data_IF_085598922213
#
_entry.id   IF_085598922213
#
_cell.length_a   1.000
_cell.length_b   1.000
_cell.length_c   1.000
_cell.angle_alpha   90.00
_cell.angle_beta   90.00
_cell.angle_gamma   90.00
#
_symmetry.space_group_name_H-M   'P 1'
#
loop_
_entity.id
_entity.type
_entity.pdbx_description
1 polymer ?
#
# COMPACT_ATOMS: atom_id res chain seq x y z
N UNK A 1 -17.97 -7.92 -8.38
CA UNK A 1 -18.04 -7.06 -7.30
C UNK A 1 -19.11 -7.43 -6.26
N UNK A 2 -19.24 -7.05 -4.82
CA UNK A 2 -20.00 -7.30 -3.96
C UNK A 2 -20.50 -5.66 -3.10
N UNK A 3 -21.63 -5.65 -2.54
CA UNK A 3 -22.24 -4.37 -2.01
C UNK A 3 -21.89 -4.98 -0.42
N UNK A 4 -21.90 -3.76 0.44
CA UNK A 4 -21.72 -3.97 1.92
C UNK A 4 -22.53 -4.63 2.62
N UNK A 5 -24.13 -5.48 1.92
CA UNK A 5 -24.83 -6.31 2.29
C UNK A 5 -24.02 -7.69 1.84
N UNK A 6 -22.73 -8.01 1.50
CA UNK A 6 -22.23 -9.33 0.20
C UNK A 6 -23.48 -9.77 -0.38
N UNK A 7 -23.98 -8.88 -1.16
CA UNK A 7 -24.70 -9.02 -2.15
C UNK A 7 -23.87 -8.74 -3.66
N UNK A 8 -23.70 -9.89 -4.78
CA UNK A 8 -22.98 -9.46 -6.00
C UNK A 8 -23.91 -8.42 -6.69
N UNK A 9 -23.18 -7.21 -6.80
CA UNK A 9 -23.47 -6.23 -7.80
C UNK A 9 -23.37 -6.20 -9.22
N UNK A 10 -21.96 -6.74 -9.11
CA UNK A 10 -21.44 -6.60 -10.87
C UNK A 10 -20.16 -7.77 -11.08
N UNK A 11 -20.45 -8.42 -12.23
CA UNK A 11 -19.32 -9.42 -12.85
C UNK A 11 -18.68 -8.54 -13.88
N UNK A 12 -17.43 -8.42 -13.66
CA UNK A 12 -16.62 -7.84 -15.29
C UNK A 12 -15.84 -8.57 -15.65
N UNK A 13 -16.25 -9.01 -16.36
CA UNK A 13 -14.69 -10.24 -17.12
C UNK A 13 -13.84 -9.84 -17.57
N UNK A 14 -12.63 -10.41 -17.12
CA UNK A 14 -11.03 -10.29 -17.40
C UNK A 14 -10.47 -11.81 -17.51
N UNK A 15 -9.99 -11.99 -18.73
CA UNK A 15 -9.24 -12.78 -18.87
C UNK A 15 -7.50 -13.10 -18.46
N UNK A 16 -6.95 -12.54 -17.02
CA UNK A 16 -6.11 -12.57 -16.37
C UNK A 16 -5.51 -13.40 -16.21
N UNK A 17 -4.28 -14.33 -16.20
CA UNK A 17 -3.26 -14.94 -15.41
C UNK A 17 -2.73 -14.24 -14.09
N UNK A 18 -2.41 -13.47 -13.83
CA UNK A 18 -1.75 -12.47 -12.82
C UNK A 18 -2.18 -11.64 -12.66
N UNK A 19 -2.82 -10.63 -11.88
CA UNK A 19 -3.87 -10.01 -11.65
C UNK A 19 -2.97 -8.68 -10.38
N UNK A 20 -2.58 -7.23 -10.80
CA UNK A 20 -1.98 -6.37 -9.96
C UNK A 20 -3.43 -5.76 -9.75
N UNK A 21 -3.82 -4.85 -8.45
CA UNK A 21 -4.99 -3.85 -8.67
C UNK A 21 -4.85 -3.26 -6.77
N UNK A 22 -5.49 -2.10 -7.74
CA UNK A 22 -5.41 -1.20 -6.41
C UNK A 22 -6.66 -0.52 -6.40
N UNK A 23 -7.05 0.29 -5.42
CA UNK A 23 -8.51 0.87 -4.81
C UNK A 23 -8.71 1.66 -3.77
N UNK A 24 -9.39 2.89 -4.29
CA UNK A 24 -9.44 3.91 -3.44
C UNK A 24 -10.80 4.68 -3.85
N UNK A 25 -11.31 4.82 -2.20
CA UNK A 25 -13.07 5.27 -2.55
C UNK A 25 -13.58 4.35 -3.70
N UNK A 26 -14.24 5.05 -4.69
CA UNK A 26 -15.06 4.18 -5.34
C UNK A 26 -14.62 3.78 -7.11
N UNK A 27 -13.37 3.84 -6.87
CA UNK A 27 -12.51 3.61 -7.40
C UNK A 27 -11.44 2.23 -7.76
N UNK A 28 -11.30 1.81 -8.52
CA UNK A 28 -10.40 0.53 -8.77
C UNK A 28 -9.99 0.60 -9.95
N UNK A 29 -8.59 0.34 -10.03
CA UNK A 29 -7.61 -0.26 -10.99
C UNK A 29 -7.06 -1.79 -10.82
N UNK A 30 -7.33 -2.18 -12.45
CA UNK A 30 -6.88 -3.53 -12.25
C UNK A 30 -6.24 -3.82 -13.70
N UNK A 31 -5.02 -4.68 -13.65
CA UNK A 31 -4.19 -4.12 -14.44
C UNK A 31 -3.76 -5.90 -14.89
N UNK A 32 -3.32 -6.41 -15.86
CA UNK A 32 -2.54 -7.97 -16.19
C UNK A 32 -1.08 -7.84 -16.02
N UNK A 33 -0.50 -8.62 -14.59
CA UNK A 33 0.96 -8.16 -14.17
C UNK A 33 2.01 -9.09 -14.95
N UNK A 34 2.79 -8.83 -15.61
CA UNK A 34 3.40 -8.85 -17.00
C UNK A 34 2.62 -8.53 -18.06
N UNK A 35 1.46 -8.39 -18.06
CA UNK A 35 0.95 -7.90 -19.00
C UNK A 35 1.15 -6.39 -19.77
N UNK A 36 -0.09 -6.00 -20.68
CA UNK A 36 -0.03 -4.63 -21.11
C UNK A 36 -1.56 -4.23 -20.79
N UNK A 37 -2.74 -4.71 -20.69
CA UNK A 37 -3.22 -4.28 -20.46
C UNK A 37 -4.13 -3.84 -19.12
N UNK A 38 -5.17 -3.08 -18.62
CA UNK A 38 -5.09 -1.65 -17.82
C UNK A 38 -6.51 -1.63 -17.96
N UNK A 39 -7.39 -1.88 -16.40
CA UNK A 39 -8.75 -1.26 -16.58
C UNK A 39 -9.16 -0.31 -15.42
N UNK A 40 -9.60 0.81 -16.09
CA UNK A 40 -10.39 1.43 -14.37
C UNK A 40 -11.96 1.14 -14.21
N UNK A 41 -12.42 1.51 -13.05
CA UNK A 41 -13.63 0.69 -12.42
C UNK A 41 -13.92 1.98 -11.73
N UNK A 42 -15.16 2.59 -11.64
CA UNK A 42 -15.75 3.15 -10.83
C UNK A 42 -17.52 2.77 -10.69
N UNK A 43 -17.29 2.28 -9.11
CA UNK A 43 -18.64 1.48 -8.50
C UNK A 43 -19.06 0.40 -9.62
N UNK A 44 -19.86 0.12 -10.48
CA UNK A 44 -19.97 -0.80 -11.01
C UNK A 44 -19.78 -1.04 -12.19
N UNK A 45 -18.94 0.19 -12.99
CA UNK A 45 -18.85 0.13 -14.32
C UNK A 45 -17.09 0.20 -14.67
N UNK A 46 -16.85 -0.32 -15.88
CA UNK A 46 -15.44 -0.29 -16.50
C UNK A 46 -15.78 1.22 -16.77
N UNK A 47 -14.91 1.99 -16.64
CA UNK A 47 -14.61 3.38 -17.20
C UNK A 47 -14.24 3.87 -18.21
N UNK A 48 -12.88 2.93 -18.20
CA UNK A 48 -11.76 2.58 -19.65
C UNK A 48 -11.00 1.38 -19.34
N UNK A 49 -10.65 1.21 -20.53
CA UNK A 49 -9.54 0.30 -21.05
C UNK A 49 -8.23 0.90 -21.76
N UNK A 50 -6.88 0.89 -21.35
CA UNK A 50 -6.02 0.94 -21.92
C UNK A 50 -4.89 0.20 -22.21
N UNK A 51 -4.09 0.55 -22.91
CA UNK A 51 -2.70 -0.27 -23.79
C UNK A 51 -1.56 -0.08 -23.57
N UNK A 52 -0.66 -0.79 -22.42
CA UNK A 52 0.40 0.05 -21.97
C UNK A 52 1.71 -0.67 -23.20
N UNK A 53 2.73 0.04 -23.47
CA UNK A 53 3.61 -0.25 -24.15
C UNK A 53 4.50 -1.06 -23.62
N UNK A 54 4.05 -1.66 -22.77
CA UNK A 54 5.40 -2.52 -22.09
C UNK A 54 4.38 -3.61 -20.84
N UNK A 55 5.60 -4.08 -20.27
CA UNK A 55 5.33 -5.25 -19.04
C UNK A 55 4.97 -4.55 -18.06
N UNK A 56 3.85 -4.34 -17.80
CA UNK A 56 2.88 -3.81 -16.35
C UNK A 56 3.39 -4.36 -14.73
N UNK A 57 4.06 -3.89 -13.88
CA UNK A 57 4.46 -4.59 -12.69
C UNK A 57 3.40 -4.09 -11.41
N UNK A 58 2.97 -2.86 -11.44
CA UNK A 58 2.19 -2.38 -10.47
C UNK A 58 1.02 -1.53 -11.26
N UNK A 59 0.05 -1.23 -10.18
CA UNK A 59 -1.23 0.04 -10.77
C UNK A 59 -1.26 0.36 -9.27
N UNK A 60 -1.90 1.66 -9.39
CA UNK A 60 -1.99 2.65 -8.66
C UNK A 60 -3.12 3.72 -8.61
N UNK A 61 -3.98 3.94 -7.96
CA UNK A 61 -5.38 4.69 -7.67
C UNK A 61 -5.41 5.38 -6.88
N UNK A 62 -5.87 7.08 -7.07
CA UNK A 62 -5.94 7.91 -5.97
C UNK A 62 -7.87 7.89 -6.03
N UNK A 63 -7.86 8.52 -4.64
CA UNK A 63 -9.42 8.65 -4.79
C UNK A 63 -10.72 9.49 -5.64
N UNK A 64 -9.60 10.20 -6.43
CA UNK A 64 -10.49 11.18 -7.57
C UNK A 64 -9.70 10.13 -9.39
N UNK A 65 -9.62 9.31 -9.24
CA UNK A 65 -9.42 7.86 -10.35
C UNK A 65 -7.99 8.11 -11.07
N UNK A 66 -7.19 9.41 -10.25
CA UNK A 66 -5.80 9.33 -11.14
C UNK A 66 -5.16 7.48 -11.18
N UNK A 67 -4.82 7.68 -12.23
CA UNK A 67 -4.15 6.36 -12.15
C UNK A 67 -2.55 6.52 -12.38
N UNK A 68 -1.77 5.69 -11.95
CA UNK A 68 -0.28 5.49 -11.81
C UNK A 68 0.13 3.88 -12.84
N UNK A 69 0.56 3.95 -13.07
CA UNK A 69 0.92 2.15 -13.62
C UNK A 69 2.40 2.24 -14.36
N UNK A 70 3.14 1.22 -13.34
CA UNK A 70 4.29 1.07 -13.16
C UNK A 70 4.97 -0.01 -14.51
N UNK A 71 5.53 0.14 -15.58
CA UNK A 71 6.08 -0.39 -16.29
C UNK A 71 7.75 -0.72 -16.71
N UNK A 72 7.59 -1.91 -17.62
CA UNK A 72 8.98 -1.90 -17.53
C UNK A 72 8.67 -2.02 -19.54
N UNK A 73 10.13 -1.21 -19.97
CA UNK A 73 10.01 -1.35 -21.59
C UNK A 73 11.70 -1.01 -21.82
N UNK A 74 11.88 -1.78 -23.57
CA UNK A 74 13.56 -1.22 -23.60
C UNK A 74 13.87 -0.01 -23.63
N UNK A 75 15.23 -0.28 -23.06
CA UNK A 75 15.79 0.89 -22.50
C UNK A 75 15.58 1.56 -21.39
N UNK A 76 15.15 0.76 -20.58
CA UNK A 76 14.29 1.96 -19.03
C UNK A 76 14.52 0.82 -18.62
N UNK A 77 15.12 1.31 -16.89
CA UNK A 77 14.58 -0.05 -16.24
C UNK A 77 13.29 0.15 -15.13
N UNK A 78 12.78 1.46 -15.21
CA UNK A 78 11.13 1.14 -15.12
C UNK A 78 10.40 2.39 -15.63
N UNK A 79 8.93 2.62 -15.95
CA UNK A 79 8.66 3.78 -16.73
C UNK A 79 7.18 3.89 -15.26
N UNK A 80 7.02 5.05 -15.09
CA UNK A 80 5.82 5.39 -14.77
C UNK A 80 5.10 6.08 -15.19
N UNK A 81 3.21 5.71 -15.78
CA UNK A 81 2.33 6.76 -16.70
C UNK A 81 1.56 6.99 -15.69
N UNK A 82 1.00 8.23 -16.05
CA UNK A 82 -0.60 9.14 -15.56
C UNK A 82 -1.34 9.24 -16.43
N UNK A 83 -2.36 8.02 -15.89
CA UNK A 83 -3.66 8.59 -16.73
C UNK A 83 -4.89 8.89 -16.02
N UNK A 84 -5.47 10.17 -16.36
CA UNK A 84 -6.45 10.96 -15.55
C UNK A 84 -7.63 9.63 -15.76
N UNK A 85 -8.47 10.29 -14.99
CA UNK A 85 -10.08 9.48 -14.47
C UNK A 85 -10.52 9.23 -16.07
N UNK A 86 -10.57 10.03 -17.49
CA UNK A 86 -11.06 9.88 -18.56
C UNK A 86 -10.42 8.86 -19.23
N UNK A 87 -9.28 8.13 -18.57
CA UNK A 87 -8.31 7.49 -19.71
C UNK A 87 -7.44 8.20 -20.37
N UNK A 88 -7.24 9.59 -20.17
CA UNK A 88 -5.81 10.35 -21.04
C UNK A 88 -5.09 10.29 -20.88
N UNK A 89 -3.77 9.92 -21.44
CA UNK A 89 -2.24 9.55 -20.68
C UNK A 89 -1.95 11.58 -20.37
N UNK A 90 -1.18 11.64 -18.83
CA UNK A 90 -1.01 12.67 -18.55
C UNK A 90 0.65 13.20 -19.21
N UNK A 91 0.92 12.21 -18.98
CA UNK A 91 2.67 12.28 -18.86
C UNK A 91 2.84 10.67 -18.71
N UNK A 92 4.52 10.56 -18.86
CA UNK A 92 5.23 9.04 -18.64
C UNK A 92 6.86 9.65 -17.85
N UNK A 93 6.79 8.96 -16.90
CA UNK A 93 7.97 9.48 -16.16
C UNK A 93 9.10 8.57 -16.30
N UNK A 94 10.32 8.48 -17.28
CA UNK A 94 11.37 7.90 -17.70
C UNK A 94 12.35 6.77 -16.41
N UNK A 95 12.46 5.86 -16.39
CA UNK A 95 13.81 5.78 -15.44
C UNK A 95 14.62 5.30 -15.45
N UNK A 96 15.43 5.63 -15.94
CA UNK A 96 16.85 5.11 -16.66
C UNK A 96 18.30 4.57 -15.71
N UNK A 97 18.04 4.84 -15.09
CA UNK A 97 19.10 4.04 -14.21
C UNK A 97 18.37 3.82 -12.69
N UNK A 98 17.15 3.79 -12.46
CA UNK A 98 16.47 3.17 -11.11
C UNK A 98 15.13 2.63 -11.36
N UNK A 99 14.73 1.61 -10.54
CA UNK A 99 13.51 0.84 -10.61
C UNK A 99 12.53 1.85 -9.96
N UNK A 100 10.85 1.77 -9.83
CA UNK A 100 9.94 2.33 -9.30
C UNK A 100 9.97 1.19 -8.25
N UNK A 101 9.72 1.59 -6.93
CA UNK A 101 9.68 0.21 -5.82
C UNK A 101 7.47 0.69 -5.64
N UNK A 102 7.41 2.26 -5.65
CA UNK A 102 5.95 2.46 -5.02
C UNK A 102 5.60 3.84 -5.89
N UNK A 103 4.24 4.09 -5.71
CA UNK A 103 4.07 5.58 -6.34
C UNK A 103 2.56 6.26 -6.06
N UNK A 104 2.84 7.26 -5.66
CA UNK A 104 1.28 7.75 -4.71
C UNK A 104 1.19 9.14 -5.57
N UNK A 105 -0.41 9.47 -5.32
CA UNK A 105 -0.82 10.98 -6.06
C UNK A 105 -1.43 11.44 -4.37
N UNK A 106 -1.31 13.02 -4.85
CA UNK A 106 -1.64 13.88 -3.96
C UNK A 106 -3.21 13.98 -4.18
N UNK A 107 -4.05 14.31 -2.69
CA UNK A 107 -5.83 14.20 -2.91
C UNK A 107 -5.89 15.01 -3.51
N UNK A 108 -5.45 16.49 -4.01
CA UNK A 108 -5.43 17.42 -4.97
C UNK A 108 -5.07 17.18 -6.61
N UNK A 109 -4.95 16.38 -6.62
CA UNK A 109 -4.15 15.49 -8.18
C UNK A 109 -2.83 16.67 -8.57
N UNK A 110 -2.10 17.16 -7.94
CA UNK A 110 -1.25 17.60 -8.29
C UNK A 110 0.27 17.37 -8.39
N UNK A 111 0.20 16.31 -7.41
CA UNK A 111 1.67 15.83 -7.28
C UNK A 111 1.18 14.32 -7.93
N UNK A 112 2.37 13.73 -7.95
CA UNK A 112 3.74 12.11 -8.04
C UNK A 112 4.46 12.26 -7.25
N UNK A 113 4.36 11.15 -6.15
CA UNK A 113 5.40 11.04 -5.57
C UNK A 113 6.21 9.27 -6.48
N UNK A 114 7.11 8.91 -6.35
CA UNK A 114 8.12 8.15 -7.01
C UNK A 114 8.88 7.23 -5.83
N UNK A 115 8.87 6.55 -5.26
CA UNK A 115 10.15 5.88 -4.44
C UNK A 115 10.81 4.88 -5.57
N UNK A 116 11.78 5.63 -5.17
CA UNK A 116 13.77 5.18 -6.80
C UNK A 116 14.08 4.51 -5.82
N UNK A 117 14.59 3.16 -6.32
CA UNK A 117 15.78 2.27 -5.87
C UNK A 117 16.83 2.41 -6.91
N UNK A 118 18.19 2.69 -6.51
CA UNK A 118 19.30 2.19 -7.43
C UNK A 118 19.92 1.17 -6.90
N UNK A 119 20.25 0.29 -7.70
CA UNK A 119 21.29 -1.23 -7.72
C UNK A 119 22.51 -1.18 -8.23
N UNK A 120 22.86 -0.08 -9.00
CA UNK A 120 23.93 0.14 -9.57
C UNK A 120 25.50 0.20 -8.96
N UNK A 121 25.05 0.78 -7.51
CA UNK A 121 26.36 0.97 -6.75
C UNK A 121 26.61 -0.39 -5.64
N UNK A 122 27.68 -0.16 -4.46
CA UNK A 122 28.11 -1.17 -3.94
C UNK A 122 26.61 -1.64 -2.51
N UNK A 123 26.19 -0.21 -2.44
CA UNK A 123 24.86 -0.15 -1.83
C UNK A 123 24.06 0.36 -2.69
N UNK A 124 22.73 -0.35 -1.96
CA UNK A 124 21.03 -0.52 -2.47
C UNK A 124 21.21 0.95 -1.89
N UNK A 125 20.46 2.25 -2.30
CA UNK A 125 20.11 3.55 -2.38
C UNK A 125 18.56 3.68 -2.55
N UNK A 126 17.82 4.57 -2.18
CA UNK A 126 16.62 5.05 -2.50
C UNK A 126 16.36 6.23 -2.14
N UNK A 127 15.39 6.52 -3.49
CA UNK A 127 14.88 7.99 -3.02
C UNK A 127 13.15 8.23 -3.07
N UNK A 128 13.09 9.72 -2.57
CA UNK A 128 11.93 9.85 -3.17
C UNK A 128 12.46 11.18 -4.39
N UNK A 129 11.30 10.55 -5.94
CA UNK A 129 11.11 11.58 -6.48
C UNK A 129 10.39 12.75 -6.73
N UNK A 130 9.93 13.43 -6.63
CA UNK A 130 8.39 14.13 -6.68
C UNK A 130 8.56 15.42 -7.87
N UNK A 131 7.00 15.05 -8.46
CA UNK A 131 7.00 15.17 -10.03
C UNK A 131 6.02 16.40 -9.90
N UNK A 132 5.67 17.67 -10.57
CA UNK A 132 4.06 18.13 -10.48
C UNK A 132 3.35 17.96 -11.68
N UNK A 133 2.46 17.39 -11.51
CA UNK A 133 1.42 16.50 -12.58
C UNK A 133 1.12 17.72 -13.68
N UNK A 134 0.87 19.20 -13.47
CA UNK A 134 0.73 20.20 -13.88
C UNK A 134 1.48 21.09 -14.53
N UNK A 135 2.91 20.69 -13.82
CA UNK A 135 4.00 21.42 -14.26
C UNK A 135 4.57 20.80 -14.81
N UNK A 136 5.38 19.71 -15.67
CA UNK A 136 6.37 18.85 -16.49
C UNK A 136 7.78 20.13 -16.76
N UNK A 137 7.77 20.73 -16.35
CA UNK A 137 9.38 21.28 -16.68
C UNK A 137 9.95 20.67 -15.85
N UNK A 138 11.12 20.18 -15.95
CA UNK A 138 12.35 19.33 -14.89
C UNK A 138 12.80 20.43 -13.72
N UNK A 139 12.45 21.77 -14.15
CA UNK A 139 12.90 22.85 -13.08
C UNK A 139 12.34 22.69 -11.97
N UNK A 140 11.07 21.63 -12.02
CA UNK A 140 9.96 21.27 -10.82
C UNK A 140 10.45 20.12 -10.29
N UNK A 141 10.76 19.05 -10.69
CA UNK A 141 11.20 17.98 -10.33
C UNK A 141 12.34 18.16 -8.85
N UNK A 142 11.37 17.40 -7.37
CA UNK A 142 11.86 17.49 -6.47
C UNK A 142 12.93 15.88 -6.41
N UNK A 143 13.89 15.99 -5.74
CA UNK A 143 14.48 14.54 -5.29
C UNK A 143 14.49 14.63 -4.12
N UNK A 144 14.24 13.51 -3.49
CA UNK A 144 15.09 13.56 -1.71
C UNK A 144 15.64 12.14 -1.36
N UNK A 145 16.95 11.49 -1.41
CA UNK A 145 17.77 10.81 -1.14
C UNK A 145 17.49 10.38 0.10
N UNK A 146 17.47 9.18 0.40
CA UNK A 146 17.53 8.32 1.83
C UNK A 146 19.21 8.04 2.25
N UNK A 147 18.80 7.49 3.66
CA UNK A 147 20.22 7.19 4.10
C UNK A 147 20.52 5.56 3.31
N UNK A 148 22.30 6.02 3.00
CA UNK A 148 22.72 4.76 2.65
C UNK A 148 21.72 3.26 3.88
N UNK A 149 21.68 2.52 2.98
CA UNK A 149 21.17 1.04 3.22
C UNK A 149 20.01 0.88 3.56
N UNK A 150 18.84 2.45 3.36
CA UNK A 150 17.42 2.25 3.96
C UNK A 150 16.20 1.97 2.22
N UNK A 151 15.86 0.87 2.70
CA UNK A 151 15.32 0.57 1.55
C UNK A 151 13.64 1.40 1.65
N UNK A 152 13.41 1.69 0.79
CA UNK A 152 11.40 2.09 0.90
C UNK A 152 10.78 1.08 0.61
N UNK A 153 9.50 0.43 1.32
CA UNK A 153 8.91 -0.36 1.25
C UNK A 153 7.47 0.19 1.01
N UNK A 154 6.89 1.04 1.10
CA UNK A 154 5.51 2.02 1.18
C UNK A 154 5.82 3.44 0.83
N UNK A 155 5.03 3.61 0.03
CA UNK A 155 4.78 5.33 0.35
C UNK A 155 3.46 5.94 0.10
N UNK A 156 2.77 6.90 0.96
CA UNK A 156 1.15 7.18 1.08
C UNK A 156 1.27 8.85 1.26
N UNK A 157 0.45 9.30 0.40
CA UNK A 157 -0.21 10.89 0.83
C UNK A 157 -0.73 11.12 2.22
N UNK A 158 -0.70 11.77 2.88
CA UNK A 158 -1.51 12.25 4.14
C UNK A 158 -2.62 12.54 3.30
N UNK A 159 -4.31 13.26 4.16
CA UNK A 159 -5.07 14.58 3.98
C UNK A 159 -4.54 15.34 3.58
N UNK A 160 -3.53 15.59 4.17
CA UNK A 160 -2.35 17.36 4.52
C UNK A 160 -1.84 17.32 3.38
N UNK A 161 -1.22 16.18 2.12
CA UNK A 161 -0.58 16.40 1.09
C UNK A 161 0.89 16.37 1.46
N UNK A 162 1.25 15.67 2.94
CA UNK A 162 2.89 15.03 3.35
C UNK A 162 3.00 13.95 3.07
N UNK A 163 3.89 13.34 2.67
CA UNK A 163 4.32 11.90 1.78
C UNK A 163 4.65 11.41 3.52
N UNK A 164 4.41 10.30 3.53
CA UNK A 164 4.88 9.32 4.43
C UNK A 164 5.55 8.11 3.89
N UNK A 165 6.53 7.81 3.79
CA UNK A 165 7.61 6.98 3.51
C UNK A 165 8.02 5.65 4.48
N UNK A 166 7.63 4.78 4.68
CA UNK A 166 7.87 3.68 5.24
C UNK A 166 9.12 2.93 4.41
N UNK A 167 9.95 2.86 5.33
CA UNK A 167 11.36 1.97 5.04
C UNK A 167 11.57 0.49 5.69
N UNK A 168 12.42 0.01 5.51
CA UNK A 168 12.78 -1.51 5.98
C UNK A 168 13.14 -0.99 7.93
N UNK A 169 13.60 -0.18 8.31
CA UNK A 169 14.39 1.02 9.22
C UNK A 169 13.72 1.54 10.22
N UNK A 170 12.49 2.38 9.30
CA UNK A 170 12.32 3.60 9.95
C UNK A 170 10.48 4.22 9.05
N UNK A 171 9.59 4.91 10.10
CA UNK A 171 8.99 6.13 9.51
C UNK A 171 9.31 7.32 8.95
N UNK A 172 9.53 7.84 7.92
CA UNK A 172 9.69 9.45 7.45
C UNK A 172 8.65 9.85 7.00
N UNK A 173 8.75 11.28 7.17
CA UNK A 173 7.35 11.44 6.26
C UNK A 173 8.44 13.34 5.64
N UNK A 174 7.94 13.61 4.69
CA UNK A 174 8.43 14.87 3.83
C UNK A 174 7.22 15.79 4.09
N UNK A 175 7.91 16.79 5.05
CA UNK A 175 7.09 18.08 5.25
C UNK A 175 7.70 19.07 4.99
N UNK A 176 7.35 20.40 3.82
CA UNK A 176 8.15 21.75 3.88
C UNK A 176 9.55 21.30 3.44
N UNK A 177 9.17 20.34 2.25
CA UNK A 177 10.91 20.04 1.38
C UNK A 177 11.59 19.63 2.74
N UNK A 178 11.55 18.64 3.57
CA UNK A 178 12.32 18.32 4.56
C UNK A 178 12.02 16.55 5.04
N UNK A 179 12.68 15.56 4.93
CA UNK A 179 12.97 14.53 5.81
C UNK A 179 12.75 14.55 7.01
N UNK A 180 11.88 14.30 7.47
CA UNK A 180 11.42 13.77 8.95
C UNK A 180 11.22 12.62 9.55
N UNK A 181 12.56 12.34 10.75
CA UNK A 181 11.95 10.33 11.20
C UNK A 181 11.20 10.62 11.81
N UNK A 182 9.81 10.25 11.96
CA UNK A 182 8.99 9.97 12.85
C UNK A 182 9.30 8.97 13.75
N UNK A 183 9.42 7.69 13.42
CA UNK A 183 9.53 6.30 13.97
C UNK A 183 10.71 5.60 13.39
N UNK A 184 11.71 5.03 14.07
CA UNK A 184 12.65 4.11 14.21
C UNK A 184 12.45 3.38 14.75
N UNK A 185 13.03 1.45 13.92
CA UNK A 185 12.73 0.41 14.29
C UNK A 185 13.89 -0.45 13.98
N UNK A 186 13.84 -1.37 14.88
CA UNK A 186 15.12 -2.52 14.50
C UNK A 186 14.60 -3.78 13.60
N UNK A 187 15.20 -4.29 12.51
CA UNK A 187 15.38 -5.24 11.78
C UNK A 187 16.37 -6.30 12.53
N UNK A 188 15.98 -7.63 12.89
CA UNK A 188 14.61 -8.29 12.13
C UNK A 188 13.67 -8.18 13.69
N UNK A 189 13.62 -7.39 14.84
CA UNK A 189 12.63 -7.34 15.55
C UNK A 189 11.31 -6.94 15.10
N UNK A 190 11.47 -6.18 14.02
CA UNK A 190 10.18 -5.34 13.37
C UNK A 190 9.85 -6.70 11.74
N UNK A 191 9.01 -7.30 11.94
CA UNK A 191 8.54 -8.36 10.96
C UNK A 191 7.40 -7.81 9.80
N UNK A 192 6.30 -6.97 10.20
CA UNK A 192 5.08 -6.70 9.02
C UNK A 192 5.04 -5.20 9.57
N UNK A 193 4.83 -3.99 8.52
CA UNK A 193 4.25 -2.92 9.10
C UNK A 193 3.31 -2.09 7.94
N UNK A 194 2.73 -1.90 8.29
CA UNK A 194 1.72 -1.45 7.66
C UNK A 194 0.71 -0.13 8.04
N UNK A 195 0.37 1.19 7.03
CA UNK A 195 0.04 2.09 7.42
C UNK A 195 -1.60 2.12 7.48
N UNK A 196 -2.04 2.85 8.74
CA UNK A 196 -3.40 2.46 8.74
C UNK A 196 -4.10 4.04 8.51
N UNK A 197 -4.75 4.15 7.93
CA UNK A 197 -5.54 6.07 7.46
C UNK A 197 -4.44 7.07 7.20
N UNK A 198 -3.50 6.84 6.89
CA UNK A 198 -2.15 7.66 7.24
C UNK A 198 -2.38 8.50 8.62
N UNK A 199 -2.88 7.69 9.79
CA UNK A 199 -2.73 8.05 11.18
C UNK A 199 -1.79 7.04 11.77
N UNK A 200 -1.83 5.77 11.59
CA UNK A 200 -1.36 4.99 13.18
C UNK A 200 -0.18 3.95 12.00
N UNK A 201 0.73 3.65 11.76
CA UNK A 201 1.80 2.48 12.04
C UNK A 201 1.39 1.31 12.44
N UNK A 202 1.17 0.47 12.38
CA UNK A 202 0.74 -0.88 13.09
C UNK A 202 1.82 -1.57 12.67
N UNK A 203 3.14 -2.05 13.57
CA UNK A 203 4.12 -2.89 13.49
C UNK A 203 3.80 -4.01 13.94
N UNK A 204 4.38 -5.30 13.72
CA UNK A 204 4.79 -6.60 14.28
C UNK A 204 6.04 -6.72 14.65
N UNK A 205 6.16 -6.73 15.80
CA UNK A 205 7.49 -6.76 16.96
C UNK A 205 7.32 -8.20 17.18
N UNK A 206 8.80 -8.91 16.99
CA UNK A 206 9.58 -10.25 17.58
C UNK A 206 10.38 -9.64 18.65
N UNK A 207 10.04 -9.83 19.82
CA UNK A 207 10.66 -9.84 21.32
C UNK A 207 11.49 -11.56 21.52
N UNK A 208 12.44 -11.44 21.19
CA UNK A 208 13.35 -13.01 21.64
C UNK A 208 14.11 -13.29 23.23
N UNK A 209 13.14 -13.67 24.19
CA UNK A 209 13.57 -13.92 25.85
C UNK A 209 14.39 -14.96 25.86
N UNK A 210 15.55 -15.26 24.93
CA UNK A 210 16.16 -16.32 25.64
C UNK A 210 15.97 -17.42 24.22
N UNK A 211 17.05 -18.46 24.00
CA UNK A 211 16.80 -19.60 23.00
C UNK A 211 14.83 -20.20 22.82
N UNK A 212 14.08 -20.24 23.55
CA UNK A 212 13.26 -21.05 23.42
C UNK A 212 11.69 -19.82 23.42
N UNK A 213 11.89 -18.77 24.26
CA UNK A 213 10.58 -18.07 24.29
C UNK A 213 10.81 -16.56 23.44
N UNK A 214 9.94 -16.71 22.36
CA UNK A 214 9.17 -16.06 21.41
C UNK A 214 8.24 -15.25 21.72
N UNK A 215 8.36 -14.02 21.85
CA UNK A 215 7.02 -13.22 22.14
C UNK A 215 6.53 -12.40 20.96
N UNK A 216 5.30 -11.70 20.42
CA UNK A 216 4.69 -11.15 19.05
C UNK A 216 3.85 -10.23 19.73
N UNK A 217 4.07 -8.90 19.52
CA UNK A 217 3.82 -7.58 19.86
C UNK A 217 3.04 -7.36 18.69
N UNK A 218 1.70 -6.91 18.60
CA UNK A 218 1.30 -5.69 17.75
C UNK A 218 1.30 -4.06 18.14
N UNK A 219 2.23 -3.38 17.66
CA UNK A 219 2.57 -2.63 18.00
C UNK A 219 2.05 -1.26 16.79
N UNK A 220 1.17 -0.21 17.77
CA UNK A 220 0.53 0.66 17.30
C UNK A 220 1.32 1.79 17.77
N UNK A 221 1.39 2.46 16.60
CA UNK A 221 2.03 3.87 16.59
C UNK A 221 1.05 4.77 16.03
N UNK A 222 0.44 5.76 16.55
CA UNK A 222 0.08 7.14 16.26
C UNK A 222 0.84 8.01 16.21
N UNK A 223 0.71 8.82 14.97
CA UNK A 223 1.75 9.93 15.57
C UNK A 223 0.66 11.34 15.47
N UNK A 224 1.33 12.26 15.76
CA UNK A 224 0.34 13.68 16.23
C UNK A 224 1.64 14.07 16.64
N UNK A 225 1.57 14.75 17.29
CA UNK A 225 2.43 16.13 18.32
C UNK A 225 3.55 15.33 19.52
N UNK A 226 3.18 13.80 19.74
CA UNK A 226 3.91 13.12 19.64
C UNK A 226 3.47 12.01 20.19
N UNK A 227 4.54 10.87 19.88
CA UNK A 227 4.27 9.65 19.17
C UNK A 227 3.83 8.99 20.39
N UNK A 228 3.11 8.46 20.64
CA UNK A 228 1.86 7.80 21.60
C UNK A 228 1.94 5.94 20.49
N UNK A 229 2.34 4.91 21.84
CA UNK A 229 2.45 3.37 21.38
C UNK A 229 1.59 2.58 22.12
N UNK A 230 0.66 1.66 21.79
CA UNK A 230 -0.51 0.91 22.03
C UNK A 230 0.08 -0.51 21.92
N UNK A 231 0.33 -1.43 22.50
CA UNK A 231 0.76 -2.68 22.22
C UNK A 231 -0.60 -3.93 22.31
N UNK A 232 -0.75 -4.68 21.72
CA UNK A 232 -1.49 -6.22 21.84
C UNK A 232 -0.72 -7.12 21.72
N UNK A 233 -0.13 -7.89 22.36
CA UNK A 233 1.07 -9.21 22.71
C UNK A 233 -0.49 -10.84 22.01
N UNK A 234 0.47 -11.02 20.88
CA UNK A 234 0.20 -11.95 20.21
C UNK A 234 0.76 -13.31 20.73
N UNK A 235 -0.02 -14.76 20.94
CA UNK A 235 0.53 -15.99 20.70
C UNK A 235 1.01 -16.63 20.43
N UNK A 236 1.08 -16.21 18.98
CA UNK A 236 2.03 -16.60 17.63
C UNK A 236 2.55 -16.06 16.57
N UNK A 237 2.90 -16.12 16.12
CA UNK A 237 3.14 -15.52 14.24
C UNK A 237 2.19 -15.25 13.37
N UNK A 238 1.40 -14.42 13.39
CA UNK A 238 0.27 -13.80 12.47
C UNK A 238 0.99 -14.15 11.06
N UNK A 239 -0.06 -15.03 9.92
CA UNK A 239 -0.37 -15.11 8.68
C UNK A 239 -0.42 -13.68 7.63
N UNK A 240 -1.56 -12.77 7.81
CA UNK A 240 -1.45 -11.81 7.69
C UNK A 240 -1.91 -10.65 8.41
N UNK A 241 -1.83 -9.20 8.33
CA UNK A 241 -2.10 -8.19 9.26
C UNK A 241 -2.46 -7.49 8.04
N UNK A 242 -3.67 -6.57 8.70
CA UNK A 242 -4.61 -5.35 7.33
C UNK A 242 -4.62 -4.68 8.75
N UNK A 243 -4.96 -2.90 8.21
CA UNK A 243 -5.34 -1.97 9.08
C UNK A 243 -5.80 -0.63 8.18
N UNK A 244 -7.19 -1.02 8.34
CA UNK A 244 -7.80 0.46 8.10
C UNK A 244 -9.31 0.92 8.70
N UNK A 245 -9.49 2.15 8.62
CA UNK A 245 -10.92 2.27 9.47
C UNK A 245 -10.83 2.16 10.92
N UNK A 246 -9.84 2.37 11.06
CA UNK A 246 -9.59 1.94 13.13
C UNK A 246 -9.80 0.72 13.45
N UNK A 247 -9.67 -0.32 12.36
CA UNK A 247 -9.20 -1.45 12.92
C UNK A 247 -8.09 -2.53 12.19
N UNK A 248 -7.45 -2.99 13.15
CA UNK A 248 -6.54 -3.91 12.91
C UNK A 248 -7.16 -5.24 12.61
N UNK A 249 -7.25 -5.91 11.62
CA UNK A 249 -7.53 -7.55 11.20
C UNK A 249 -6.40 -8.21 11.24
N UNK A 250 -6.12 -8.77 12.14
CA UNK A 250 -4.98 -10.35 12.31
C UNK A 250 -5.54 -11.75 11.75
N UNK A 251 -5.04 -12.14 10.94
CA UNK A 251 -5.16 -13.78 10.28
C UNK A 251 -4.23 -14.52 11.46
N UNK A 252 -4.48 -15.14 12.31
CA UNK A 252 -3.88 -16.31 12.85
C UNK A 252 -3.80 -17.60 12.05
N UNK A 253 -3.28 -18.57 12.80
CA UNK A 253 -3.71 -19.76 12.33
C UNK A 253 -5.26 -20.68 11.69
N UNK A 254 -5.31 -20.42 12.56
CA UNK A 254 -7.53 -20.82 12.77
C UNK A 254 -8.29 -19.81 13.92
N UNK A 255 -7.68 -18.73 13.56
CA UNK A 255 -8.70 -17.09 14.06
C UNK A 255 -8.51 -16.29 13.54
N UNK A 256 -9.76 -15.17 13.52
CA UNK A 256 -8.96 -14.11 12.99
C UNK A 256 -9.12 -13.20 14.63
N UNK A 257 -8.14 -12.10 14.61
CA UNK A 257 -8.62 -10.77 15.77
C UNK A 257 -8.49 -9.51 15.09
N UNK A 258 -9.87 -9.37 15.80
CA UNK A 258 -10.25 -7.61 15.20
C UNK A 258 -9.56 -6.98 16.39
N UNK A 259 -8.71 -6.13 16.18
CA UNK A 259 -8.11 -5.34 17.19
C UNK A 259 -8.29 -3.59 16.88
N UNK A 260 -8.91 -3.06 17.70
CA UNK A 260 -9.05 -1.49 17.26
C UNK A 260 -7.55 -0.45 17.40
N UNK A 261 -7.67 0.81 17.00
CA UNK A 261 -6.43 1.07 17.30
C UNK A 261 -5.91 1.99 19.15
N UNK A 262 -6.77 1.32 19.40
CA UNK A 262 -6.09 1.96 21.04
C UNK A 262 -6.08 0.30 21.42
N UNK A 263 -5.44 -0.59 20.54
CA UNK A 263 -4.87 -2.02 21.20
C UNK A 263 -5.83 -2.83 21.99
N UNK A 264 -7.13 -2.81 21.55
CA UNK A 264 -8.28 -3.60 22.51
C UNK A 264 -8.58 -4.60 21.49
N UNK A 265 -8.90 -5.94 22.09
CA UNK A 265 -9.66 -6.79 20.98
C UNK A 265 -11.04 -6.69 21.04
N UNK A 266 -11.64 -6.39 20.07
CA UNK A 266 -13.04 -6.20 19.95
C UNK A 266 -13.75 -7.81 19.10
N UNK A 267 -13.04 -7.98 18.11
CA UNK A 267 -13.54 -9.48 18.02
C UNK A 267 -12.57 -10.92 17.36
N UNK A 268 -13.55 -11.42 18.31
CA UNK A 268 -12.55 -13.03 17.82
C UNK A 268 -13.11 -13.69 16.69
N UNK A 269 -12.52 -14.51 15.94
CA UNK A 269 -13.71 -15.74 15.04
C UNK A 269 -12.49 -16.74 14.71
N UNK A 270 -12.98 -18.06 14.90
CA UNK A 270 -12.77 -19.32 14.42
C UNK A 270 -12.70 -19.07 13.08
N UNK A 271 -11.70 -19.10 12.12
CA UNK A 271 -11.22 -19.68 11.44
C UNK A 271 -11.07 -21.28 10.92
N UNK A 272 -12.00 -21.87 9.68
CA UNK A 272 -11.55 -23.54 10.06
C UNK A 272 -11.09 -24.01 8.46
N UNK A 273 -10.58 -23.11 7.64
CA UNK A 273 -9.88 -22.98 6.56
C UNK A 273 -8.62 -21.73 6.15
N UNK A 274 -7.87 -22.75 5.17
CA UNK A 274 -6.34 -22.11 4.91
C UNK A 274 -6.93 -20.75 3.94
N UNK A 275 -6.83 -19.47 4.52
CA UNK A 275 -7.03 -18.29 4.36
C UNK A 275 -5.90 -17.82 3.68
N UNK A 276 -6.77 -17.37 2.44
CA UNK A 276 -5.54 -16.60 0.73
C UNK A 276 -5.16 -15.28 1.30
N UNK A 277 -6.15 -14.31 1.56
CA UNK A 277 -6.24 -13.34 1.84
C UNK A 277 -7.15 -13.05 2.57
N UNK A 278 -7.40 -11.39 3.45
CA UNK A 278 -8.17 -10.41 3.73
C UNK A 278 -8.33 -9.12 3.36
N UNK A 279 -9.29 -8.50 3.30
CA UNK A 279 -10.13 -7.15 2.63
C UNK A 279 -10.86 -7.04 3.81
N UNK A 280 -10.40 -5.46 4.00
CA UNK A 280 -11.06 -4.75 5.05
C UNK A 280 -12.45 -3.50 4.32
N UNK A 281 -13.24 -4.12 3.97
CA UNK A 281 -14.29 -2.76 2.89
C UNK A 281 -14.14 -1.24 4.26
N UNK A 282 -13.89 -0.47 3.13
CA UNK A 282 -14.09 1.04 3.53
C UNK A 282 -15.72 1.30 3.73
N UNK A 283 -15.59 2.30 5.06
CA UNK A 283 -16.89 2.64 5.66
C UNK A 283 -18.05 1.73 6.00
N UNK A 284 -17.66 0.61 6.05
CA UNK A 284 -18.40 -0.63 6.78
C UNK A 284 -17.85 -1.15 8.16
N UNK A 285 -18.89 -1.79 8.47
CA UNK A 285 -18.05 -2.60 9.79
C UNK A 285 -18.15 -4.28 8.91
N UNK A 286 -16.85 -4.41 8.01
CA UNK A 286 -17.32 -5.77 7.45
C UNK A 286 -15.49 -5.99 6.78
N UNK A 287 -15.60 -7.71 6.66
CA UNK A 287 -14.62 -8.17 6.84
C UNK A 287 -14.34 -9.27 5.60
N UNK A 288 -14.01 -8.83 3.97
CA UNK A 288 -13.96 -10.68 3.34
C UNK A 288 -12.72 -10.94 3.52
N UNK A 289 -13.06 -12.39 3.62
CA UNK A 289 -12.13 -13.42 3.83
C UNK A 289 -11.72 -14.16 3.20
N UNK A 290 -10.74 -14.51 2.07
CA UNK A 290 -10.55 -14.22 0.87
C UNK A 290 -10.25 -15.95 0.85
N UNK A 291 -11.09 -17.62 0.72
CA UNK A 291 -10.38 -18.77 0.46
C UNK A 291 -10.24 -19.27 -1.23
N UNK A 292 -9.43 -20.28 -1.50
CA UNK A 292 -9.27 -20.75 -2.28
C UNK A 292 -10.82 -21.14 -3.17
N UNK A 293 -11.43 -21.46 -2.56
CA UNK A 293 -12.98 -21.79 -3.27
C UNK A 293 -14.19 -21.02 -3.00
N UNK A 294 -14.24 -19.83 -1.90
CA UNK A 294 -14.60 -19.14 -1.38
C UNK A 294 -14.72 -17.68 -1.16
N UNK A 295 -15.69 -16.71 -0.77
CA UNK A 295 -15.38 -15.55 0.37
C UNK A 295 -16.10 -15.73 1.11
N UNK A 296 -16.09 -15.21 2.34
CA UNK A 296 -16.70 -15.18 3.23
C UNK A 296 -16.85 -13.72 3.77
N UNK A 297 -17.98 -13.37 4.65
CA UNK A 297 -18.19 -11.74 4.97
C UNK A 297 -18.67 -11.84 6.51
N UNK A 298 -17.27 -11.27 7.44
CA UNK A 298 -17.98 -11.28 8.31
C UNK A 298 -18.23 -9.72 9.03
N UNK A 299 -19.09 -9.78 9.75
CA UNK A 299 -19.58 -8.46 10.10
C UNK A 299 -18.60 -8.23 11.41
N UNK A 300 -18.25 -6.39 11.63
CA UNK A 300 -17.90 -6.81 13.18
C UNK A 300 -18.12 -6.40 14.07
#
# INVERSE_FOLDING_TARGET
GYSNEAKEEFDIFASFQDVTCDSNGDYMVIAEKNGTVVYLICGNEKVWENTIPGNIYSVYVNKNGYVAVTYKQSGYKSLVKIISPTGIELFTSYLASTYALDVAITNDNKTLAIAEVDTEGIHVTSAIKIIDINNLDNSNVKRFDLDENSLIVNIEYTEKNELLILTDSSVKIIKNDEIVEMLKYSYPSTMNITIENCKNVVALEKEEKGLFDVKYKLCIYSYGNQLDKKEYELYDLPKQIKAMNNIIVVAMQNELLVINTNGKLVKKCDISRDLKSLVIFDNTNMIGLIFRDKIEFIKI
#
